data_IF_859615402305
#
_entry.id   IF_859615402305
#
_cell.length_a   1.000
_cell.length_b   1.000
_cell.length_c   1.000
_cell.angle_alpha   90.00
_cell.angle_beta   90.00
_cell.angle_gamma   90.00
#
_symmetry.space_group_name_H-M   'P 1'
#
loop_
_entity.id
_entity.type
_entity.pdbx_description
1 polymer ?
#
# COMPACT_ATOMS: atom_id res chain seq x y z
N UNK A 1 11.64 51.14 -19.24
CA UNK A 1 12.02 49.78 -19.03
C UNK A 1 13.24 49.59 -19.63
N UNK A 2 14.63 49.04 -19.27
CA UNK A 2 15.65 49.13 -19.80
C UNK A 2 15.25 47.24 -20.49
N UNK A 3 16.24 46.74 -21.23
CA UNK A 3 16.24 45.33 -21.87
C UNK A 3 16.40 44.07 -20.76
N UNK A 4 17.19 44.75 -19.82
CA UNK A 4 17.93 44.23 -18.62
C UNK A 4 16.59 43.79 -17.58
N UNK A 5 15.78 44.88 -17.49
CA UNK A 5 14.67 44.50 -16.44
C UNK A 5 13.71 43.77 -17.12
N UNK A 6 13.30 43.83 -18.35
CA UNK A 6 12.46 42.64 -19.17
C UNK A 6 13.16 41.37 -19.44
N UNK A 7 14.20 41.44 -19.56
CA UNK A 7 14.59 40.00 -19.46
C UNK A 7 14.99 39.25 -17.83
N UNK A 8 14.52 40.01 -16.79
CA UNK A 8 14.95 39.46 -15.61
C UNK A 8 13.70 38.67 -14.95
N UNK A 9 12.62 39.52 -15.60
CA UNK A 9 11.06 39.53 -15.21
C UNK A 9 10.65 38.30 -16.16
N UNK A 10 11.31 38.09 -17.61
CA UNK A 10 11.13 36.50 -18.25
C UNK A 10 11.39 35.12 -17.79
N UNK A 11 12.55 35.73 -16.97
CA UNK A 11 13.16 34.29 -16.04
C UNK A 11 12.48 34.04 -15.40
N UNK A 12 12.31 35.13 -14.11
CA UNK A 12 11.22 34.93 -12.78
C UNK A 12 10.16 33.88 -13.42
N UNK A 13 9.15 34.66 -14.14
CA UNK A 13 8.15 34.20 -14.40
C UNK A 13 8.00 32.67 -15.33
N UNK A 14 9.11 32.13 -16.21
CA UNK A 14 9.79 30.84 -16.45
C UNK A 14 9.53 29.87 -14.93
N UNK A 15 10.90 30.50 -14.06
CA UNK A 15 10.53 29.95 -13.35
C UNK A 15 9.67 29.10 -12.25
N UNK A 16 9.00 30.46 -11.87
CA UNK A 16 7.41 30.45 -11.01
C UNK A 16 6.58 29.45 -11.57
N UNK A 17 6.31 28.94 -12.95
CA UNK A 17 5.54 28.37 -14.20
C UNK A 17 6.03 27.24 -13.69
N UNK A 18 7.49 26.92 -13.87
CA UNK A 18 8.03 25.76 -14.33
C UNK A 18 8.10 25.08 -12.38
N UNK A 19 8.19 26.13 -11.39
CA UNK A 19 7.50 25.12 -10.45
C UNK A 19 6.24 24.84 -9.50
N UNK A 20 5.53 26.12 -10.22
CA UNK A 20 3.95 25.54 -10.54
C UNK A 20 3.75 24.06 -11.11
N UNK A 21 3.96 23.61 -12.29
CA UNK A 21 3.94 22.72 -13.27
C UNK A 21 4.40 21.73 -12.46
N UNK A 22 5.47 21.31 -11.66
CA UNK A 22 6.45 20.22 -11.12
C UNK A 22 5.57 20.20 -9.89
N UNK A 23 5.18 21.06 -9.21
CA UNK A 23 4.16 21.05 -7.94
C UNK A 23 2.76 20.18 -8.47
N UNK A 24 2.10 20.41 -9.29
CA UNK A 24 1.11 19.95 -10.29
C UNK A 24 0.78 19.02 -10.31
N UNK A 25 2.25 18.64 -11.10
CA UNK A 25 2.83 16.80 -11.48
C UNK A 25 3.27 15.93 -10.21
N UNK A 26 3.94 16.20 -9.24
CA UNK A 26 4.22 15.70 -7.90
C UNK A 26 2.81 15.47 -7.15
N UNK A 27 1.73 16.38 -7.29
CA UNK A 27 0.60 16.42 -6.81
C UNK A 27 -1.02 15.40 -7.60
N UNK A 28 -0.14 15.32 -8.60
CA UNK A 28 -1.16 13.98 -9.41
C UNK A 28 -1.71 12.76 -9.07
N UNK A 29 -3.14 12.58 -9.03
CA UNK A 29 -3.43 11.41 -8.58
C UNK A 29 -2.70 10.17 -8.67
N UNK A 30 -2.26 10.00 -10.45
CA UNK A 30 -0.98 8.96 -10.82
C UNK A 30 -0.07 8.62 -9.78
N UNK A 31 0.41 10.12 -9.43
CA UNK A 31 1.88 10.18 -8.39
C UNK A 31 1.44 10.06 -6.89
N UNK A 32 0.05 10.30 -6.88
CA UNK A 32 0.00 10.18 -5.12
C UNK A 32 -0.38 8.70 -4.90
N UNK A 33 -0.77 7.84 -5.67
CA UNK A 33 -1.00 6.66 -6.11
C UNK A 33 -0.25 5.80 -5.93
N UNK A 34 0.87 6.25 -6.82
CA UNK A 34 1.97 5.43 -6.98
C UNK A 34 3.04 5.60 -5.67
N UNK A 35 3.38 6.72 -4.86
CA UNK A 35 3.72 6.89 -3.72
C UNK A 35 3.44 6.11 -2.71
N UNK A 36 1.68 6.24 -2.38
CA UNK A 36 1.31 5.18 -1.20
C UNK A 36 1.36 3.71 -1.55
N UNK A 37 1.62 3.23 -2.87
CA UNK A 37 1.81 1.57 -3.26
C UNK A 37 3.10 1.46 -2.51
N UNK A 38 3.94 2.32 -3.00
CA UNK A 38 5.63 2.25 -2.64
C UNK A 38 5.88 2.42 -1.03
N UNK A 39 4.93 3.52 -0.32
CA UNK A 39 5.22 4.07 1.29
C UNK A 39 5.08 2.67 2.11
N UNK A 40 4.26 1.85 1.27
CA UNK A 40 3.25 0.17 2.45
C UNK A 40 4.79 0.08 3.25
N UNK A 41 5.14 0.13 4.42
CA UNK A 41 5.63 -0.52 5.31
C UNK A 41 4.86 -1.60 5.86
N UNK A 42 5.07 -2.73 5.50
CA UNK A 42 4.87 -4.25 6.63
C UNK A 42 5.23 -4.42 7.83
N UNK A 43 6.38 -3.69 8.21
CA UNK A 43 6.41 -3.70 9.97
C UNK A 43 5.01 -3.62 10.28
N UNK A 44 4.18 -2.60 10.05
CA UNK A 44 2.88 -2.44 10.85
C UNK A 44 2.23 -3.40 11.12
N UNK A 45 2.54 -4.82 10.53
CA UNK A 45 1.19 -5.94 10.13
C UNK A 45 2.09 -7.08 11.27
N UNK A 46 3.76 -6.75 11.47
CA UNK A 46 4.32 -7.98 12.36
C UNK A 46 3.63 -7.76 13.89
N UNK A 47 3.21 -6.51 14.52
CA UNK A 47 2.50 -6.61 15.75
C UNK A 47 1.23 -6.43 16.49
N UNK A 48 0.31 -6.46 15.07
CA UNK A 48 -1.35 -6.61 15.38
C UNK A 48 -2.23 -8.05 15.36
N UNK A 49 -1.19 -9.11 14.97
CA UNK A 49 -1.88 -10.31 15.00
C UNK A 49 -2.26 -11.45 16.08
N UNK A 50 -1.79 -10.33 17.19
CA UNK A 50 -2.06 -10.82 18.78
C UNK A 50 -3.83 -11.39 18.94
N UNK A 51 -4.43 -11.78 18.11
CA UNK A 51 -5.28 -12.71 19.06
C UNK A 51 -5.68 -13.94 17.49
N UNK A 52 -4.70 -14.85 17.66
CA UNK A 52 -4.77 -16.30 17.34
C UNK A 52 -5.09 -16.76 19.09
N UNK A 53 -6.12 -17.50 18.80
CA UNK A 53 -6.16 -18.16 20.60
C UNK A 53 -6.26 -19.77 19.88
N UNK A 54 -5.05 -20.03 20.32
CA UNK A 54 -4.85 -21.22 20.68
C UNK A 54 -3.54 -21.26 21.55
N UNK A 55 -3.51 -21.40 22.81
CA UNK A 55 -2.86 -22.00 23.44
C UNK A 55 -2.76 -23.19 23.20
N UNK A 56 -1.59 -23.72 22.84
CA UNK A 56 -1.44 -25.34 23.03
C UNK A 56 0.09 -25.04 22.26
N UNK A 57 0.96 -26.25 23.22
CA UNK A 57 2.08 -25.74 22.99
C UNK A 57 2.79 -26.90 22.20
N UNK A 58 3.68 -26.32 21.42
CA UNK A 58 5.28 -27.25 20.70
C UNK A 58 6.25 -26.53 19.95
N UNK A 59 7.37 -26.37 20.92
CA UNK A 59 8.68 -26.06 20.13
C UNK A 59 9.36 -25.30 18.95
N UNK A 60 8.25 -25.01 18.33
CA UNK A 60 8.22 -24.24 16.72
C UNK A 60 8.33 -22.61 16.97
N UNK A 61 9.33 -22.01 16.92
CA UNK A 61 9.39 -20.22 16.43
C UNK A 61 8.64 -20.18 16.04
N UNK A 62 7.13 -19.12 16.61
CA UNK A 62 5.97 -18.90 16.57
C UNK A 62 5.78 -17.65 15.21
N UNK A 63 5.18 -18.39 14.05
CA UNK A 63 4.92 -17.58 12.53
C UNK A 63 5.16 -16.32 12.74
N UNK A 64 4.58 -15.40 13.53
CA UNK A 64 5.08 -14.09 14.16
C UNK A 64 6.43 -14.00 13.71
N UNK A 65 6.93 -14.73 14.71
CA UNK A 65 8.93 -14.72 14.86
C UNK A 65 9.77 -14.44 13.09
N UNK A 66 9.02 -16.04 12.42
CA UNK A 66 8.99 -16.06 11.25
C UNK A 66 8.87 -15.05 10.47
N UNK A 67 7.57 -14.45 10.19
CA UNK A 67 7.00 -13.41 9.25
C UNK A 67 8.35 -12.47 9.01
N UNK A 68 8.77 -11.76 11.04
CA UNK A 68 9.52 -11.12 10.97
C UNK A 68 10.85 -11.01 10.65
N UNK A 69 11.55 -11.97 10.39
CA UNK A 69 12.72 -12.60 9.77
C UNK A 69 12.74 -12.41 8.28
N UNK A 70 11.79 -12.83 7.34
CA UNK A 70 11.24 -12.71 6.24
C UNK A 70 10.93 -11.00 5.66
N UNK A 71 10.38 -10.13 6.77
CA UNK A 71 10.14 -8.77 6.37
C UNK A 71 11.34 -8.13 6.61
N UNK A 72 12.92 -8.88 7.25
CA UNK A 72 14.10 -8.11 7.22
C UNK A 72 14.76 -8.45 5.96
N UNK A 73 14.12 -9.60 5.31
CA UNK A 73 15.49 -10.03 4.29
C UNK A 73 14.62 -9.40 2.44
N UNK A 74 13.12 -9.15 3.11
CA UNK A 74 12.53 -8.06 2.05
C UNK A 74 13.21 -6.76 1.88
N UNK A 75 13.26 -6.17 3.24
CA UNK A 75 13.94 -5.24 3.43
C UNK A 75 15.84 -4.41 3.24
N UNK A 76 15.92 -5.46 3.01
CA UNK A 76 17.35 -6.12 2.43
C UNK A 76 17.27 -6.00 0.87
N UNK A 77 15.78 -6.49 0.07
CA UNK A 77 15.60 -6.02 -1.23
C UNK A 77 15.64 -7.39 -1.82
N UNK A 78 15.89 -8.32 -1.00
CA UNK A 78 15.42 -10.30 -1.37
C UNK A 78 14.30 -9.99 -1.96
N UNK A 79 13.23 -9.87 -2.58
CA UNK A 79 11.96 -9.59 -2.37
C UNK A 79 11.46 -10.77 -2.91
N UNK A 80 12.12 -11.47 -4.03
CA UNK A 80 11.93 -12.91 -4.84
C UNK A 80 12.16 -14.18 -3.46
N UNK A 81 12.80 -14.39 -2.51
CA UNK A 81 13.30 -14.87 -1.30
C UNK A 81 12.23 -15.06 -0.27
N UNK A 82 11.93 -13.97 -0.42
CA UNK A 82 10.69 -13.15 1.01
C UNK A 82 9.31 -13.93 0.45
N UNK A 83 8.95 -13.43 -0.89
CA UNK A 83 7.85 -14.27 -1.31
C UNK A 83 8.15 -15.34 -1.30
N UNK A 84 8.79 -16.35 -1.30
CA UNK A 84 9.31 -17.94 -1.19
C UNK A 84 8.85 -18.38 0.10
N UNK A 85 9.82 -17.34 0.76
CA UNK A 85 9.18 -18.01 2.16
C UNK A 85 7.77 -17.82 3.07
N UNK A 86 6.91 -16.58 2.57
CA UNK A 86 5.94 -16.30 2.31
C UNK A 86 4.83 -17.23 2.19
N UNK A 87 5.08 -17.77 0.96
CA UNK A 87 4.28 -18.72 0.62
C UNK A 87 4.59 -20.05 1.20
N UNK A 88 5.99 -20.43 1.86
CA UNK A 88 5.87 -21.25 2.90
C UNK A 88 5.22 -21.19 4.07
N UNK A 89 4.98 -20.27 4.60
CA UNK A 89 4.97 -19.74 5.73
C UNK A 89 3.07 -20.00 5.49
N UNK A 90 2.63 -19.29 4.29
CA UNK A 90 0.98 -19.71 3.94
C UNK A 90 0.89 -20.78 4.34
N UNK A 91 1.84 -21.86 3.43
CA UNK A 91 1.45 -23.69 3.55
C UNK A 91 1.18 -24.04 4.87
N UNK A 92 2.03 -23.83 5.95
CA UNK A 92 1.62 -24.14 7.17
C UNK A 92 0.36 -23.48 7.94
N UNK A 93 -0.24 -22.34 7.84
CA UNK A 93 -1.21 -21.76 8.09
C UNK A 93 -1.31 -20.96 6.91
N UNK A 94 -2.76 -21.85 5.75
CA UNK A 94 -3.19 -21.18 4.43
C UNK A 94 -4.28 -19.99 4.92
N UNK A 95 -4.50 -19.97 6.00
CA UNK A 95 -5.92 -19.11 6.84
C UNK A 95 -5.65 -17.96 7.23
N UNK A 96 -4.28 -17.51 7.09
CA UNK A 96 -3.31 -16.13 7.23
C UNK A 96 -3.58 -15.07 6.99
N UNK A 97 -4.04 -14.49 7.06
CA UNK A 97 -5.06 -13.18 6.65
C UNK A 97 -4.18 -11.88 6.55
N UNK A 98 -2.96 -12.26 7.61
CA UNK A 98 -1.85 -11.39 7.67
C UNK A 98 -0.90 -11.70 6.36
N UNK A 99 -0.44 -13.22 6.11
CA UNK A 99 0.48 -13.44 5.08
C UNK A 99 -0.25 -12.95 3.47
N UNK A 100 -1.51 -13.66 3.66
CA UNK A 100 -2.07 -13.30 2.55
C UNK A 100 -2.03 -11.77 2.14
N UNK A 101 -2.47 -10.16 2.96
CA UNK A 101 -2.28 -9.39 2.81
C UNK A 101 -0.64 -8.55 2.32
N UNK A 102 0.25 -9.20 3.09
CA UNK A 102 1.82 -9.00 2.73
C UNK A 102 2.54 -9.58 1.70
N UNK A 103 1.79 -10.52 0.77
CA UNK A 103 1.87 -11.31 -0.70
C UNK A 103 1.26 -10.15 -1.35
N UNK A 104 -0.05 -9.68 -1.09
CA UNK A 104 -0.96 -8.70 -1.94
C UNK A 104 -0.19 -7.50 -2.27
N UNK A 105 0.17 -6.82 -1.32
CA UNK A 105 1.22 -5.67 -1.45
C UNK A 105 2.25 -5.77 -2.29
N UNK A 106 2.94 -6.88 -1.82
CA UNK A 106 4.26 -7.17 -2.99
C UNK A 106 4.55 -7.47 -4.39
N UNK A 107 2.94 -7.68 -4.47
CA UNK A 107 2.51 -8.27 -5.81
C UNK A 107 2.04 -6.78 -6.36
N UNK A 108 1.38 -5.93 -5.45
CA UNK A 108 0.87 -4.56 -6.23
C UNK A 108 2.20 -3.93 -6.65
N UNK A 109 3.38 -3.70 -5.63
CA UNK A 109 4.45 -2.88 -5.77
C UNK A 109 5.72 -3.74 -6.47
N UNK A 110 5.35 -4.78 -6.85
CA UNK A 110 6.18 -5.27 -8.53
C UNK A 110 5.17 -5.40 -9.86
N UNK A 111 3.80 -4.51 -9.61
CA UNK A 111 2.59 -4.54 -10.35
C UNK A 111 2.39 -5.50 -10.93
N UNK A 112 2.22 -7.08 -10.23
CA UNK A 112 1.93 -8.03 -10.73
C UNK A 112 0.36 -8.11 -10.71
N UNK A 113 -0.23 -6.94 -11.17
CA UNK A 113 -1.84 -6.92 -10.60
C UNK A 113 -2.74 -7.97 -10.53
N UNK A 114 -2.76 -8.65 -11.18
CA UNK A 114 -3.84 -9.86 -11.43
C UNK A 114 -3.18 -10.75 -9.88
N UNK A 115 -2.14 -10.74 -9.73
CA UNK A 115 -1.74 -11.67 -8.17
C UNK A 115 -2.46 -10.50 -7.02
N UNK A 116 -2.02 -9.77 -7.65
CA UNK A 116 -2.25 -8.59 -6.39
C UNK A 116 -4.03 -8.55 -5.99
N UNK A 117 -4.81 -8.32 -7.65
CA UNK A 117 -6.09 -8.13 -6.93
C UNK A 117 -6.60 -9.70 -6.81
N UNK A 118 -6.45 -10.79 -6.65
CA UNK A 118 -6.39 -11.92 -6.53
C UNK A 118 -6.14 -12.31 -4.54
N UNK A 119 -5.28 -12.01 -4.37
CA UNK A 119 -4.81 -12.13 -3.10
C UNK A 119 -5.81 -10.86 -2.27
N UNK A 120 -5.35 -9.92 -2.83
CA UNK A 120 -6.07 -8.51 -1.17
C UNK A 120 -7.65 -8.78 -1.74
N UNK A 121 -8.05 -9.13 -2.47
CA UNK A 121 -9.58 -9.56 -2.91
C UNK A 121 -9.97 -10.76 -1.69
N UNK A 122 -9.61 -11.74 -1.62
CA UNK A 122 -9.54 -12.98 -0.38
C UNK A 122 -9.89 -12.68 0.78
N UNK A 123 -8.44 -11.44 1.27
CA UNK A 123 -8.44 -10.56 2.61
C UNK A 123 -9.90 -9.42 2.78
N UNK A 124 -10.12 -8.78 1.91
CA UNK A 124 -10.78 -8.06 1.66
C UNK A 124 -12.03 -9.00 2.05
N UNK A 125 -12.77 -9.66 1.74
CA UNK A 125 -13.52 -10.71 1.30
C UNK A 125 -13.99 -11.21 2.82
N UNK A 126 -12.93 -11.41 3.59
CA UNK A 126 -12.79 -11.54 4.88
C UNK A 126 -13.26 -10.32 5.91
N UNK A 127 -14.41 -9.80 5.76
CA UNK A 127 -14.83 -8.42 6.62
C UNK A 127 -14.40 -8.72 7.83
N UNK A 128 -14.42 -9.60 8.95
CA UNK A 128 -14.29 -9.63 10.16
C UNK A 128 -12.82 -9.54 10.48
N UNK A 129 -12.08 -10.13 9.47
CA UNK A 129 -10.54 -9.57 9.79
C UNK A 129 -10.19 -8.20 9.79
N UNK A 130 -9.00 -7.98 10.80
CA UNK A 130 -8.78 -6.81 10.93
C UNK A 130 -7.86 -6.32 10.39
N UNK A 131 -7.80 -7.06 9.00
CA UNK A 131 -6.83 -6.34 7.71
C UNK A 131 -7.61 -6.46 6.69
N UNK A 132 -9.24 -6.15 6.76
CA UNK A 132 -9.91 -6.47 5.87
C UNK A 132 -9.86 -4.99 5.24
N UNK A 133 -9.71 -4.04 6.29
CA UNK A 133 -9.86 -2.25 5.46
C UNK A 133 -8.28 -1.99 5.13
N UNK A 134 -7.53 -2.83 5.55
CA UNK A 134 -5.79 -2.50 4.77
C UNK A 134 -6.21 -3.13 3.55
N UNK A 135 -6.59 -4.11 3.39
CA UNK A 135 -6.58 -4.73 1.58
C UNK A 135 -7.76 -3.94 0.95
N UNK A 136 -8.90 -3.16 1.53
CA UNK A 136 -9.78 -2.01 0.63
C UNK A 136 -8.30 -1.34 0.69
N UNK A 137 -7.65 -0.37 1.45
CA UNK A 137 -6.89 0.45 0.90
C UNK A 137 -6.11 0.34 -0.12
N UNK A 138 -5.84 -1.21 -0.35
CA UNK A 138 -4.58 -1.68 -1.19
C UNK A 138 -4.99 -1.83 -2.64
N UNK A 139 -6.60 -2.50 -2.76
CA UNK A 139 -7.54 -2.75 -4.04
C UNK A 139 -7.65 -1.19 -4.56
N UNK A 140 -8.26 -0.25 -3.37
CA UNK A 140 -8.18 1.62 -3.90
C UNK A 140 -7.26 1.83 -4.69
N UNK A 141 -6.10 1.51 -4.15
CA UNK A 141 -4.50 2.27 -4.80
C UNK A 141 -4.86 1.30 -6.64
N UNK A 142 -4.57 0.15 -6.08
CA UNK A 142 -4.90 -0.90 -7.31
C UNK A 142 -6.18 -0.43 -8.31
N UNK A 143 -7.04 -0.20 -8.42
CA UNK A 143 -8.35 0.05 -9.11
C UNK A 143 -7.51 1.84 -9.67
N UNK A 144 -7.17 2.64 -8.75
CA UNK A 144 -7.24 3.69 -9.54
C UNK A 144 -5.47 3.75 -10.22
N UNK A 145 -4.89 3.01 -10.46
CA UNK A 145 -3.92 2.93 -11.49
C UNK A 145 -4.94 2.16 -12.89
N UNK A 146 -5.69 1.42 -12.58
CA UNK A 146 -6.82 1.32 -13.91
C UNK A 146 -7.75 2.54 -13.87
N UNK A 147 -7.22 3.53 -13.25
CA UNK A 147 -8.31 4.83 -13.59
C UNK A 147 -10.23 4.11 -13.51
N UNK A 148 -10.04 3.10 -12.70
CA UNK A 148 -11.81 2.44 -12.27
C UNK A 148 -12.14 3.54 -10.79
N UNK A 149 -12.46 4.63 -10.90
CA UNK A 149 -12.80 5.64 -10.34
C UNK A 149 -13.81 5.57 -9.28
N UNK A 150 -15.10 4.94 -9.79
CA UNK A 150 -15.94 4.37 -9.05
C UNK A 150 -15.74 3.67 -7.93
N UNK A 151 -14.93 2.42 -8.90
CA UNK A 151 -14.31 1.39 -7.29
C UNK A 151 -13.53 2.15 -6.34
N UNK A 152 -12.81 2.64 -6.95
CA UNK A 152 -11.91 3.37 -6.22
C UNK A 152 -12.42 4.29 -5.05
N UNK A 153 -13.39 5.27 -5.18
CA UNK A 153 -13.76 6.17 -4.44
C UNK A 153 -14.85 5.15 -3.35
N UNK A 154 -15.63 4.41 -3.88
CA UNK A 154 -16.00 3.45 -3.02
C UNK A 154 -15.52 2.51 -1.61
N UNK A 155 -14.08 2.05 -2.26
CA UNK A 155 -13.58 1.44 -1.60
C UNK A 155 -12.44 2.31 -0.43
N UNK A 156 -12.26 3.74 -0.70
CA UNK A 156 -11.69 4.95 -0.06
C UNK A 156 -12.33 5.20 0.82
N UNK A 157 -13.90 5.08 0.81
CA UNK A 157 -15.12 5.76 1.52
C UNK A 157 -15.05 4.53 2.41
N UNK A 158 -15.11 3.11 2.58
CA UNK A 158 -15.08 1.95 3.52
C UNK A 158 -13.88 2.11 4.29
N UNK A 159 -12.70 2.57 3.72
CA UNK A 159 -11.50 2.96 4.93
C UNK A 159 -11.21 3.63 5.84
N UNK A 160 -12.30 4.69 5.24
CA UNK A 160 -12.57 6.47 5.80
C UNK A 160 -13.47 6.12 7.13
N UNK A 161 -14.70 5.65 6.82
CA UNK A 161 -15.57 5.22 7.76
C UNK A 161 -15.31 3.97 8.60
N UNK A 162 -14.88 2.61 8.03
CA UNK A 162 -13.91 2.08 8.60
C UNK A 162 -12.89 2.23 9.82
N UNK A 163 -12.38 4.08 9.83
CA UNK A 163 -11.33 4.19 10.39
C UNK A 163 -10.19 3.20 10.23
N UNK A 164 -9.77 2.78 9.27
CA UNK A 164 -8.78 1.45 8.75
C UNK A 164 -7.69 1.93 9.15
N UNK A 165 -6.59 1.81 9.21
CA UNK A 165 -5.29 2.45 9.03
C UNK A 165 -5.00 3.25 8.47
N UNK A 166 -5.32 3.38 7.09
CA UNK A 166 -4.72 4.35 5.80
C UNK A 166 -6.12 4.98 5.90
N UNK A 167 -6.54 5.20 6.55
CA UNK A 167 -8.28 5.98 6.53
C UNK A 167 -8.11 7.81 6.79
N UNK A 168 -6.67 8.15 7.11
CA UNK A 168 -6.17 9.62 6.56
C UNK A 168 -5.87 9.79 4.96
N UNK A 169 -4.91 8.69 4.85
CA UNK A 169 -4.84 8.42 3.49
C UNK A 169 -5.60 8.23 2.13
N UNK A 170 -6.62 7.50 2.75
CA UNK A 170 -7.53 7.39 2.16
C UNK A 170 -8.32 8.99 1.66
N UNK A 171 -8.51 9.20 2.90
CA UNK A 171 -9.49 10.71 2.80
C UNK A 171 -8.51 11.72 2.03
N UNK A 172 -7.09 11.85 2.03
CA UNK A 172 -6.10 12.52 1.28
C UNK A 172 -6.63 12.38 -0.09
N UNK A 173 -6.48 10.95 -0.35
CA UNK A 173 -6.98 10.48 -2.03
C UNK A 173 -8.03 10.96 -2.61
N UNK A 174 -8.83 10.62 -1.47
CA UNK A 174 -9.93 10.43 -1.98
C UNK A 174 -10.91 11.96 -2.42
N UNK A 175 -9.72 13.44 -1.19
CA UNK A 175 -10.07 14.40 -1.55
C UNK A 175 -9.61 15.16 -2.97
N UNK A 176 -8.71 14.39 -3.66
CA UNK A 176 -7.79 14.52 -4.97
C UNK A 176 -8.63 14.18 -6.33
N UNK A 177 -9.89 12.81 -5.96
CA UNK A 177 -10.72 12.49 -7.01
C UNK A 177 -11.99 13.16 -7.23
#
# INVERSE_FOLDING_TARGET
MTKTTLSIISVITLLLIGTSFAYRVSTSVPNKVNRYIHAADLSLYTHRGVISASMDEEKEVPINDQIAVVDQELSEGNTLLALAKYDQLLQQDPSNMELLLRIGIIYLQKKEYSLAQETLSEVHGLKASVFSLDAAWFLALLNAEYEQWEKTKALLKEVVEGRGNYHIQAKDLLDSL
#
